data_IF_679522037138
#
_entry.id   IF_679522037138
#
_cell.length_a   1.000
_cell.length_b   1.000
_cell.length_c   1.000
_cell.angle_alpha   90.00
_cell.angle_beta   90.00
_cell.angle_gamma   90.00
#
_symmetry.space_group_name_H-M   'P 1'
#
loop_
_entity.id
_entity.type
_entity.pdbx_description
1 polymer ?
#
# COMPACT_ATOMS: atom_id res chain seq x y z
N UNK A 1 -26.35 2.39 -13.40
CA UNK A 1 -27.10 1.35 -12.36
C UNK A 1 -28.10 0.70 -14.12
N UNK A 2 -28.43 -0.01 -14.16
CA UNK A 2 -28.97 -0.75 -15.41
C UNK A 2 -30.38 0.28 -15.68
N UNK A 3 -30.58 0.28 -13.84
CA UNK A 3 -32.45 1.21 -14.58
C UNK A 3 -32.02 2.71 -14.75
N UNK A 4 -30.79 3.16 -14.52
CA UNK A 4 -30.97 4.76 -14.97
C UNK A 4 -30.36 4.28 -16.73
N UNK A 5 -29.57 3.67 -17.21
CA UNK A 5 -29.04 3.09 -18.64
C UNK A 5 -30.31 3.01 -19.37
N UNK A 6 -31.68 2.80 -18.47
CA UNK A 6 -32.86 2.36 -19.62
C UNK A 6 -33.87 3.06 -19.49
N UNK A 7 -34.28 3.83 -18.05
CA UNK A 7 -35.54 4.89 -18.08
C UNK A 7 -35.57 5.56 -18.81
N UNK A 8 -34.97 5.99 -20.34
CA UNK A 8 -35.18 6.64 -21.21
C UNK A 8 -36.02 6.24 -22.58
N UNK A 9 -35.98 4.61 -22.24
CA UNK A 9 -36.41 3.79 -23.58
C UNK A 9 -37.48 3.40 -22.80
N UNK A 10 -37.93 3.01 -21.70
CA UNK A 10 -38.82 1.74 -20.86
C UNK A 10 -39.37 2.78 -19.40
N UNK A 11 -40.79 2.43 -19.42
CA UNK A 11 -40.93 3.13 -18.14
C UNK A 11 -40.76 2.60 -17.21
N UNK A 12 -40.42 3.35 -16.15
CA UNK A 12 -39.73 3.15 -14.64
C UNK A 12 -40.16 1.96 -13.64
N UNK A 13 -42.04 1.87 -13.77
CA UNK A 13 -42.41 1.02 -12.93
C UNK A 13 -42.30 -0.38 -13.92
N UNK A 14 -41.97 -0.27 -14.75
CA UNK A 14 -42.13 -1.50 -15.48
C UNK A 14 -40.94 -2.08 -15.06
N UNK A 15 -39.60 -1.45 -15.25
CA UNK A 15 -38.01 -1.98 -14.87
C UNK A 15 -38.09 -2.04 -13.73
N UNK A 16 -38.45 -1.77 -12.55
CA UNK A 16 -38.51 -2.06 -11.30
C UNK A 16 -39.10 -3.10 -10.95
N UNK A 17 -40.40 -3.46 -11.13
CA UNK A 17 -41.30 -4.79 -11.48
C UNK A 17 -40.22 -6.07 -12.26
N UNK A 18 -39.83 -5.71 -13.33
CA UNK A 18 -39.16 -6.96 -14.32
C UNK A 18 -37.75 -7.33 -13.26
N UNK A 19 -36.79 -6.33 -12.53
CA UNK A 19 -36.04 -6.40 -12.01
C UNK A 19 -35.61 -6.26 -10.37
N UNK A 20 -37.15 -7.12 -10.11
CA UNK A 20 -37.67 -6.88 -9.03
C UNK A 20 -36.81 -5.93 -7.88
N UNK A 21 -37.16 -4.61 -8.24
CA UNK A 21 -36.27 -3.69 -7.26
C UNK A 21 -37.55 -2.74 -6.50
N UNK A 22 -37.70 -2.74 -5.82
CA UNK A 22 -37.80 -1.96 -4.52
C UNK A 22 -38.15 -0.57 -4.88
N UNK A 23 -39.17 0.44 -4.71
CA UNK A 23 -39.25 1.16 -5.73
C UNK A 23 -38.31 2.75 -4.84
N UNK A 24 -38.54 2.27 -3.31
CA UNK A 24 -37.83 3.27 -2.24
C UNK A 24 -36.32 2.95 -2.37
N UNK A 25 -36.20 1.81 -2.61
CA UNK A 25 -34.57 1.40 -2.28
C UNK A 25 -33.47 2.34 -3.88
N UNK A 26 -34.61 2.16 -4.93
CA UNK A 26 -34.48 3.07 -6.08
C UNK A 26 -34.45 4.35 -5.57
N UNK A 27 -35.26 5.48 -5.28
CA UNK A 27 -35.15 6.52 -5.25
C UNK A 27 -34.31 6.85 -3.74
N UNK A 28 -33.98 6.07 -2.79
CA UNK A 28 -33.22 6.39 -1.74
C UNK A 28 -31.21 6.12 -2.10
N UNK A 29 -31.03 4.85 -3.68
CA UNK A 29 -29.85 5.12 -3.52
C UNK A 29 -29.83 6.61 -4.84
N UNK A 30 -30.74 7.04 -5.98
CA UNK A 30 -30.95 8.12 -5.94
C UNK A 30 -30.78 9.42 -5.59
N UNK A 31 -31.32 9.90 -4.39
CA UNK A 31 -30.94 10.60 -3.47
C UNK A 31 -29.55 10.17 -3.08
N UNK A 32 -28.91 9.75 -2.62
CA UNK A 32 -27.81 9.08 -1.63
C UNK A 32 -26.38 9.58 -2.82
N UNK A 33 -26.97 9.24 -4.43
CA UNK A 33 -25.77 9.57 -5.69
C UNK A 33 -26.30 11.52 -5.65
N UNK A 34 -27.27 11.85 -5.37
CA UNK A 34 -27.47 13.26 -5.37
C UNK A 34 -26.91 13.70 -4.65
N UNK A 35 -26.71 13.14 -3.09
CA UNK A 35 -25.71 13.62 -2.63
C UNK A 35 -24.55 14.40 -2.51
N UNK A 36 -23.61 15.79 -2.40
CA UNK A 36 -22.61 16.28 -2.58
C UNK A 36 -21.96 15.54 -1.44
N UNK A 37 -20.68 14.95 -2.10
CA UNK A 37 -19.42 14.39 -1.05
C UNK A 37 -18.73 15.46 0.36
N UNK A 38 -19.70 15.05 1.20
CA UNK A 38 -19.17 16.11 2.63
C UNK A 38 -17.83 16.37 2.73
N UNK A 39 -16.98 15.41 2.52
CA UNK A 39 -15.59 14.92 2.61
C UNK A 39 -14.89 15.71 1.46
N UNK A 40 -15.36 16.08 0.35
CA UNK A 40 -14.85 16.50 -1.09
C UNK A 40 -13.64 17.57 -0.91
N UNK A 41 -13.75 18.46 0.13
CA UNK A 41 -12.58 19.67 0.28
C UNK A 41 -11.76 18.91 1.23
N UNK A 42 -11.68 17.61 2.17
CA UNK A 42 -10.89 17.11 2.74
C UNK A 42 -10.01 16.40 2.06
N UNK A 43 -10.88 15.77 1.11
CA UNK A 43 -9.98 15.20 0.38
C UNK A 43 -8.68 15.42 -1.06
N UNK A 44 -9.46 16.39 -1.25
CA UNK A 44 -8.08 17.31 -1.96
C UNK A 44 -7.05 17.92 -0.89
N UNK A 45 -7.67 18.63 0.30
CA UNK A 45 -6.64 18.51 1.21
C UNK A 45 -5.62 17.38 1.67
N UNK A 46 -6.15 15.89 1.88
CA UNK A 46 -5.12 14.87 1.60
C UNK A 46 -4.73 14.79 0.49
N UNK A 47 -4.62 14.97 -0.47
CA UNK A 47 -4.15 14.82 -1.47
C UNK A 47 -2.77 15.67 -1.74
N UNK A 48 -3.16 16.95 -1.65
CA UNK A 48 -2.43 17.79 -1.62
C UNK A 48 -1.10 17.58 -0.44
N UNK A 49 -1.58 17.18 0.98
CA UNK A 49 -0.72 17.47 2.37
C UNK A 49 0.49 15.66 1.63
N UNK A 50 -0.48 14.78 0.74
CA UNK A 50 0.46 13.63 0.68
C UNK A 50 1.44 13.72 -0.58
N UNK A 51 1.53 14.68 -1.35
CA UNK A 51 2.24 15.13 -2.19
C UNK A 51 3.72 15.94 -1.93
N UNK A 52 3.04 16.82 -0.82
CA UNK A 52 3.71 17.89 -0.54
C UNK A 52 4.42 17.37 0.72
N UNK A 53 4.58 16.47 1.12
CA UNK A 53 5.29 15.19 1.94
C UNK A 53 5.93 14.09 0.82
N UNK A 54 5.96 14.57 -0.19
CA UNK A 54 6.62 13.35 -1.90
C UNK A 54 6.24 12.03 -1.20
N UNK A 55 4.71 11.77 -0.37
CA UNK A 55 4.20 10.70 -0.71
C UNK A 55 4.56 9.36 0.40
N UNK A 56 5.47 10.75 1.27
CA UNK A 56 5.96 9.07 2.87
C UNK A 56 5.04 9.42 4.00
N UNK A 57 3.62 10.20 3.99
CA UNK A 57 3.06 10.42 4.90
C UNK A 57 1.74 9.30 4.79
N UNK A 58 1.93 8.52 5.53
CA UNK A 58 0.16 8.10 5.90
C UNK A 58 -0.58 8.40 6.73
N UNK A 59 -1.96 7.90 6.67
CA UNK A 59 -3.52 8.31 7.56
C UNK A 59 -2.96 9.01 8.94
N UNK A 60 -1.95 8.32 9.48
CA UNK A 60 -1.47 8.98 11.26
C UNK A 60 -1.00 10.40 11.10
N UNK A 61 0.50 10.51 10.03
CA UNK A 61 0.71 12.02 9.68
C UNK A 61 -0.02 12.72 9.26
N UNK A 62 -0.63 12.17 7.89
CA UNK A 62 -2.00 13.19 7.55
C UNK A 62 -2.85 13.96 8.59
N UNK A 63 -3.83 12.92 9.76
CA UNK A 63 -4.26 13.32 10.70
C UNK A 63 -3.70 14.39 10.86
N UNK A 64 -2.93 14.51 11.76
CA UNK A 64 -1.95 15.35 13.04
C UNK A 64 -1.76 16.37 12.34
N UNK A 65 -1.06 16.12 10.98
CA UNK A 65 -1.36 18.03 9.96
C UNK A 65 -2.44 18.23 9.73
N UNK A 66 -3.98 17.25 9.43
CA UNK A 66 -5.05 18.01 9.42
C UNK A 66 -5.20 18.65 10.74
N UNK A 67 -5.54 18.15 11.82
CA UNK A 67 -5.31 18.88 13.12
C UNK A 67 -4.85 19.49 13.70
N UNK A 68 -3.56 19.65 13.21
CA UNK A 68 -2.85 20.99 12.97
C UNK A 68 -3.09 22.28 12.43
N UNK A 69 -3.74 21.88 11.50
CA UNK A 69 -4.53 22.77 10.22
C UNK A 69 -5.70 23.64 11.04
N UNK A 70 -6.39 22.67 12.45
CA UNK A 70 -7.47 23.34 12.56
C UNK A 70 -8.81 22.67 12.40
N UNK A 71 -8.06 21.13 11.49
CA UNK A 71 -9.51 20.56 11.03
C UNK A 71 -9.76 19.07 12.06
N UNK A 72 -11.07 19.54 12.47
CA UNK A 72 -11.27 18.03 13.55
C UNK A 72 -12.58 17.14 12.59
N UNK A 73 -11.40 15.88 12.28
CA UNK A 73 -11.60 14.79 11.94
C UNK A 73 -11.38 13.64 12.38
N UNK A 74 -12.04 12.66 12.62
CA UNK A 74 -12.07 11.31 13.10
C UNK A 74 -10.93 10.90 12.04
N UNK A 75 -9.65 10.19 12.49
CA UNK A 75 -9.02 9.53 11.72
C UNK A 75 -9.30 8.44 11.43
N UNK A 76 -10.55 7.97 11.82
CA UNK A 76 -11.47 6.83 11.02
C UNK A 76 -11.32 7.37 9.67
N UNK A 77 -12.12 8.75 9.28
CA UNK A 77 -12.39 8.86 8.34
C UNK A 77 -11.15 9.11 7.28
N UNK A 78 -10.09 9.48 8.01
CA UNK A 78 -8.96 9.94 7.27
C UNK A 78 -8.44 8.65 6.63
N UNK A 79 -8.53 7.82 7.00
CA UNK A 79 -7.89 6.18 6.64
C UNK A 79 -8.88 5.46 5.68
N UNK A 80 -9.97 6.07 6.19
CA UNK A 80 -10.92 5.24 4.63
C UNK A 80 -10.90 6.20 3.28
N UNK A 81 -10.96 7.56 3.63
CA UNK A 81 -10.67 8.42 2.25
C UNK A 81 -9.38 8.19 1.89
N UNK A 82 -8.03 7.81 2.38
CA UNK A 82 -6.81 7.39 1.97
C UNK A 82 -6.95 6.02 1.27
N UNK A 83 -7.48 5.59 1.45
CA UNK A 83 -7.92 3.97 1.01
C UNK A 83 -9.06 4.33 -0.25
N UNK A 84 -9.99 5.13 -0.14
CA UNK A 84 -10.76 4.92 -1.41
C UNK A 84 -10.14 5.85 -2.71
N UNK A 85 -9.20 7.21 -2.12
CA UNK A 85 -8.64 7.41 -3.55
C UNK A 85 -7.27 6.74 -3.42
N UNK A 86 -6.92 5.59 -3.37
CA UNK A 86 -5.77 4.33 -3.42
C UNK A 86 -4.62 5.68 -3.32
N UNK A 87 -4.54 6.26 -1.83
CA UNK A 87 -2.99 6.61 -1.59
C UNK A 87 -1.85 5.94 -1.19
N UNK A 88 -1.17 4.93 -1.36
CA UNK A 88 -0.33 3.76 -1.04
C UNK A 88 0.99 4.83 -0.82
N UNK A 89 1.22 4.44 0.54
CA UNK A 89 2.54 4.69 1.20
C UNK A 89 3.48 3.60 0.92
N UNK A 90 4.79 4.19 0.04
CA UNK A 90 6.02 3.36 -0.41
C UNK A 90 6.65 3.02 1.02
N UNK A 91 6.68 2.20 1.81
CA UNK A 91 7.37 1.62 2.58
C UNK A 91 8.63 1.42 2.21
N UNK A 92 9.88 1.93 2.15
CA UNK A 92 11.08 0.75 2.27
C UNK A 92 11.37 0.34 2.63
N UNK A 93 11.62 -1.07 2.57
CA UNK A 93 12.10 -2.63 3.23
C UNK A 93 13.22 -2.00 3.85
N UNK A 94 13.68 -2.28 5.00
CA UNK A 94 15.17 -1.90 6.05
C UNK A 94 16.23 -3.37 4.94
N UNK A 95 16.94 -2.39 4.00
CA UNK A 95 18.15 -3.00 3.89
C UNK A 95 18.57 -4.16 4.92
N UNK A 96 19.50 -5.27 5.10
CA UNK A 96 20.31 -5.26 6.15
C UNK A 96 21.81 -4.69 5.55
N UNK A 97 22.85 -4.29 6.50
CA UNK A 97 23.78 -4.08 5.84
C UNK A 97 24.91 -5.12 5.78
N UNK A 98 25.24 -4.84 4.61
CA UNK A 98 26.01 -5.85 4.16
C UNK A 98 26.96 -5.05 3.62
N UNK A 99 28.44 -5.16 3.74
CA UNK A 99 29.84 -5.37 3.70
C UNK A 99 30.72 -6.00 3.15
N UNK A 100 30.07 -7.08 2.61
CA UNK A 100 30.49 -8.22 1.57
C UNK A 100 30.29 -7.39 0.65
N UNK A 101 31.74 -7.74 -0.43
CA UNK A 101 31.36 -6.88 -1.84
C UNK A 101 31.47 -8.34 -2.85
N UNK A 102 31.71 -9.17 -2.51
CA UNK A 102 31.60 -10.35 -3.46
C UNK A 102 33.15 -10.65 -3.10
N UNK A 103 33.28 -12.19 -3.51
CA UNK A 103 35.21 -12.55 -4.00
C UNK A 103 35.45 -11.41 -4.76
N UNK A 104 36.63 -11.07 -4.40
CA UNK A 104 37.55 -9.94 -5.19
C UNK A 104 38.46 -11.20 -6.34
N UNK A 105 38.45 -12.24 -5.96
CA UNK A 105 39.38 -12.30 -6.68
C UNK A 105 38.94 -14.53 -6.41
N UNK A 106 39.27 -15.01 -7.39
CA UNK A 106 39.32 -17.01 -7.95
C UNK A 106 40.03 -16.69 -6.24
N UNK A 107 38.90 -18.00 -5.43
CA UNK A 107 39.33 -18.81 -4.73
C UNK A 107 40.51 -19.35 -4.70
N UNK A 108 42.06 -19.63 -4.15
CA UNK A 108 42.41 -20.54 -4.72
C UNK A 108 41.93 -21.85 -4.01
N UNK A 109 42.38 -22.95 -4.65
CA UNK A 109 41.53 -24.71 -4.49
C UNK A 109 42.10 -24.91 -3.17
N UNK A 110 41.80 -25.24 -2.31
CA UNK A 110 42.45 -26.18 -1.30
C UNK A 110 43.34 -27.30 -1.42
N UNK A 111 44.47 -26.77 -1.83
CA UNK A 111 45.66 -27.85 -1.93
C UNK A 111 45.33 -29.62 -0.66
N UNK A 112 45.02 -29.04 0.13
CA UNK A 112 44.80 -30.13 1.94
C UNK A 112 43.28 -30.99 1.04
N UNK A 113 42.34 -30.29 0.19
CA UNK A 113 41.08 -30.75 0.17
C UNK A 113 40.79 -32.12 1.24
N UNK A 114 40.19 -31.29 2.37
CA UNK A 114 39.68 -32.23 3.88
C UNK A 114 41.04 -33.30 4.19
N UNK A 115 41.89 -33.52 3.43
CA UNK A 115 42.64 -34.59 3.59
C UNK A 115 44.05 -34.11 4.95
N UNK A 116 44.06 -34.07 6.37
CA UNK A 116 45.06 -34.42 7.14
C UNK A 116 45.45 -34.71 7.21
N UNK A 117 45.57 -36.58 7.03
CA UNK A 117 46.46 -37.38 7.25
C UNK A 117 48.10 -36.58 6.56
N UNK A 118 48.78 -37.04 7.61
CA UNK A 118 50.40 -37.08 6.86
C UNK A 118 51.30 -38.38 7.75
N UNK A 119 52.10 -38.29 6.14
CA UNK A 119 53.24 -39.73 6.91
C UNK A 119 53.87 -39.38 7.59
N UNK A 120 54.60 -38.06 7.84
CA UNK A 120 55.93 -37.55 8.31
C UNK A 120 55.22 -35.79 9.49
N UNK A 121 56.02 -36.25 10.43
CA UNK A 121 55.84 -34.68 11.28
C UNK A 121 56.29 -33.64 10.00
N UNK A 122 55.56 -32.28 10.05
CA UNK A 122 55.99 -31.06 9.32
C UNK A 122 55.28 -31.23 7.70
N UNK A 123 54.87 -32.02 7.00
CA UNK A 123 54.36 -32.26 5.85
C UNK A 123 53.18 -31.61 5.36
N UNK A 124 52.22 -31.35 6.69
CA UNK A 124 51.57 -30.29 6.29
C UNK A 124 51.25 -29.23 7.78
N UNK A 125 50.70 -27.71 7.32
CA UNK A 125 50.51 -26.70 8.14
C UNK A 125 49.58 -26.28 8.10
N UNK A 126 49.07 -26.24 8.98
CA UNK A 126 47.00 -25.73 8.87
C UNK A 126 46.78 -24.45 9.54
N UNK A 127 45.75 -23.73 9.64
CA UNK A 127 45.88 -22.44 10.39
C UNK A 127 44.54 -22.34 10.11
N UNK A 128 43.86 -22.86 11.23
CA UNK A 128 42.59 -22.26 11.32
C UNK A 128 42.11 -20.95 11.99
N UNK A 129 41.50 -20.22 11.16
CA UNK A 129 40.73 -18.81 12.00
C UNK A 129 39.71 -18.92 12.01
N UNK A 130 39.21 -18.41 13.67
CA UNK A 130 38.21 -18.79 14.43
C UNK A 130 37.12 -17.29 14.45
#
# INVERSE_FOLDING_TARGET
MIVDALKGKYSLPLLLKRLKLPKSSYYYRETSLKKQDKYSGIRKRISALFNENSGRYGYRRIHALLSREGTVISEKVVRRIIAEEEIVVRVKSRRNYNSFQGQISLSVPNAGNRDFHAGKPNEKWLTDIT
#
